data_IF_720175980247
#
_entry.id   IF_720175980247
#
_cell.length_a   1.000
_cell.length_b   1.000
_cell.length_c   1.000
_cell.angle_alpha   90.00
_cell.angle_beta   90.00
_cell.angle_gamma   90.00
#
_symmetry.space_group_name_H-M   'P 1'
#
loop_
_entity.id
_entity.type
_entity.pdbx_description
1 polymer ?
#
# COMPACT_ATOMS: atom_id res chain seq x y z
N UNK A 1 22.49 11.54 -6.68
CA UNK A 1 22.22 10.08 -5.25
C UNK A 1 21.46 9.27 -5.78
N UNK A 2 20.31 9.51 -6.17
CA UNK A 2 19.70 8.28 -6.64
C UNK A 2 19.93 7.59 -7.47
N UNK A 3 20.57 8.16 -8.91
CA UNK A 3 21.38 7.10 -9.90
C UNK A 3 22.34 6.70 -9.66
N UNK A 4 23.44 6.53 -8.60
CA UNK A 4 23.92 5.69 -7.50
C UNK A 4 23.37 4.44 -7.24
N UNK A 5 22.51 5.17 -6.44
CA UNK A 5 21.38 3.81 -5.39
C UNK A 5 21.32 2.73 -6.64
N UNK A 6 20.41 3.30 -8.01
CA UNK A 6 20.06 2.28 -8.16
C UNK A 6 21.50 1.24 -9.30
N UNK A 7 22.63 1.74 -9.39
CA UNK A 7 23.96 1.02 -9.62
C UNK A 7 23.77 0.24 -8.46
N UNK A 8 24.10 0.84 -7.36
CA UNK A 8 24.18 -0.09 -6.06
C UNK A 8 22.74 -1.02 -5.90
N UNK A 9 21.90 -0.93 -6.28
CA UNK A 9 20.74 -1.74 -6.13
C UNK A 9 20.76 -2.82 -7.29
N UNK A 10 21.37 -2.61 -8.37
CA UNK A 10 21.79 -3.88 -9.55
C UNK A 10 22.63 -4.39 -9.30
N UNK A 11 23.78 -3.69 -8.94
CA UNK A 11 25.25 -4.81 -8.60
C UNK A 11 24.67 -5.48 -7.09
N UNK A 12 23.86 -5.39 -6.40
CA UNK A 12 23.51 -6.66 -5.31
C UNK A 12 22.43 -7.34 -5.68
N UNK A 13 22.22 -7.36 -7.13
CA UNK A 13 20.98 -7.93 -7.70
C UNK A 13 19.63 -8.18 -7.16
N UNK A 14 19.37 -6.58 -6.95
CA UNK A 14 17.87 -6.22 -6.42
C UNK A 14 17.11 -5.88 -7.49
N UNK A 15 16.24 -6.55 -8.23
CA UNK A 15 15.81 -6.86 -9.28
C UNK A 15 14.03 -6.07 -8.91
N UNK A 16 13.51 -5.71 -7.67
CA UNK A 16 12.21 -5.07 -7.72
C UNK A 16 12.25 -3.77 -6.96
N UNK A 17 11.69 -2.36 -7.25
CA UNK A 17 11.75 -1.37 -6.43
C UNK A 17 10.16 -1.05 -6.20
N UNK A 18 9.99 -0.23 -4.95
CA UNK A 18 8.78 -0.09 -4.56
C UNK A 18 8.65 2.17 -4.35
N UNK A 19 8.83 2.60 -6.10
CA UNK A 19 8.75 4.07 -5.83
C UNK A 19 7.89 4.79 -5.07
N UNK A 20 7.81 5.29 -4.16
CA UNK A 20 7.56 6.46 -2.87
C UNK A 20 7.99 7.43 -2.66
N UNK A 21 7.62 8.83 -2.40
CA UNK A 21 7.95 9.87 -2.48
C UNK A 21 8.45 10.26 -1.08
N UNK A 22 7.98 9.60 -0.28
CA UNK A 22 7.89 9.44 1.30
C UNK A 22 7.14 10.30 1.96
N UNK A 23 7.42 10.29 3.39
CA UNK A 23 6.10 11.12 3.94
C UNK A 23 6.88 12.88 4.70
N UNK A 24 6.52 13.52 4.89
CA UNK A 24 6.95 14.79 5.26
C UNK A 24 8.20 14.61 6.52
N UNK A 25 8.62 15.97 6.65
CA UNK A 25 9.64 15.60 8.06
C UNK A 25 8.78 15.68 9.05
N UNK A 26 8.87 14.86 10.45
CA UNK A 26 8.20 14.76 11.30
C UNK A 26 8.37 16.48 12.15
N UNK A 27 7.16 17.20 11.72
CA UNK A 27 6.23 18.34 12.06
C UNK A 27 6.16 19.26 11.48
N UNK A 28 6.32 18.56 9.92
CA UNK A 28 5.93 19.27 9.13
C UNK A 28 4.79 18.90 8.41
N UNK A 29 3.86 19.83 7.86
CA UNK A 29 2.43 19.45 7.63
C UNK A 29 2.58 18.98 6.34
N UNK A 30 3.83 19.72 5.34
CA UNK A 30 3.34 19.17 3.92
C UNK A 30 4.68 18.69 3.50
N UNK A 31 4.87 17.95 2.30
CA UNK A 31 6.39 17.19 2.01
C UNK A 31 6.86 18.48 1.07
N UNK A 32 8.26 18.43 1.56
CA UNK A 32 8.76 19.28 1.11
C UNK A 32 10.27 18.49 -0.13
N UNK A 33 10.78 18.73 -1.02
CA UNK A 33 11.20 18.20 -1.75
C UNK A 33 12.51 18.44 -1.46
N UNK A 34 13.66 17.72 -1.27
CA UNK A 34 15.49 17.67 -1.37
C UNK A 34 15.62 18.54 -2.87
N UNK A 35 16.75 19.51 -1.98
CA UNK A 35 17.11 20.26 -3.44
C UNK A 35 17.49 19.55 -4.55
N UNK A 36 16.79 19.85 -5.86
CA UNK A 36 17.12 18.09 -6.93
C UNK A 36 16.86 17.10 -6.61
N UNK A 37 15.86 16.95 -5.98
CA UNK A 37 15.12 15.45 -5.91
C UNK A 37 13.62 15.82 -6.38
N UNK A 38 12.85 14.26 -6.29
CA UNK A 38 11.52 14.56 -6.69
C UNK A 38 10.42 14.99 -6.00
N UNK A 39 9.32 15.67 -6.46
CA UNK A 39 8.20 16.12 -5.86
C UNK A 39 7.46 14.88 -5.70
N UNK A 40 7.32 14.00 -6.72
CA UNK A 40 6.13 13.14 -6.64
C UNK A 40 6.98 11.62 -7.04
N UNK A 41 6.05 10.63 -6.62
CA UNK A 41 7.00 9.41 -6.91
C UNK A 41 6.68 8.95 -8.57
N UNK A 42 6.05 9.56 -9.33
CA UNK A 42 6.20 9.74 -10.21
C UNK A 42 7.00 10.43 -11.47
N UNK A 43 7.71 10.95 -11.01
CA UNK A 43 8.70 11.29 -11.27
C UNK A 43 10.33 10.97 -11.03
N UNK A 44 10.29 10.36 -9.80
CA UNK A 44 10.99 8.72 -9.09
C UNK A 44 10.98 7.65 -10.77
N UNK A 45 9.73 7.13 -10.29
CA UNK A 45 9.25 5.81 -11.24
C UNK A 45 9.85 6.56 -12.78
N UNK A 46 10.01 7.66 -13.83
CA UNK A 46 10.40 8.33 -14.83
C UNK A 46 11.73 7.91 -14.64
N UNK A 47 12.26 9.14 -13.39
CA UNK A 47 13.88 8.62 -13.43
C UNK A 47 14.71 7.48 -13.45
N UNK A 48 13.73 6.14 -12.79
CA UNK A 48 14.45 4.65 -12.96
C UNK A 48 14.48 4.02 -14.58
N UNK A 49 13.14 4.70 -15.12
CA UNK A 49 13.10 4.09 -16.29
C UNK A 49 13.63 4.88 -17.26
N UNK A 50 14.46 6.25 -17.25
CA UNK A 50 15.20 7.13 -17.87
C UNK A 50 17.05 6.15 -17.64
N UNK A 51 17.13 6.02 -16.33
CA UNK A 51 18.39 5.46 -15.87
C UNK A 51 18.62 3.76 -16.94
N UNK A 52 17.25 3.28 -16.80
CA UNK A 52 17.01 1.36 -17.80
C UNK A 52 17.49 2.48 -19.28
N UNK A 53 17.04 2.95 -20.08
CA UNK A 53 17.29 3.66 -20.72
C UNK A 53 18.82 3.80 -21.41
N UNK A 54 19.04 4.57 -20.09
CA UNK A 54 20.84 5.08 -20.17
C UNK A 54 21.66 4.23 -20.20
N UNK A 55 21.28 2.93 -19.51
CA UNK A 55 22.14 1.12 -19.96
C UNK A 55 21.78 0.28 -20.44
N UNK A 56 20.83 0.67 -21.47
CA UNK A 56 20.39 -0.21 -21.99
C UNK A 56 19.43 -1.74 -21.54
N UNK A 57 18.98 -1.94 -20.38
CA UNK A 57 18.62 -2.62 -19.78
C UNK A 57 17.63 -2.56 -19.03
N UNK A 58 16.48 -3.32 -19.11
CA UNK A 58 14.88 -3.26 -18.26
C UNK A 58 15.38 -4.30 -16.55
N UNK A 59 16.31 -3.57 -16.09
CA UNK A 59 16.88 -3.94 -14.88
C UNK A 59 15.68 -4.23 -13.72
N UNK A 60 14.43 -3.13 -13.68
CA UNK A 60 13.85 -3.43 -12.54
C UNK A 60 12.11 -3.53 -12.85
N UNK A 61 11.42 -4.18 -12.12
CA UNK A 61 10.09 -4.41 -11.85
C UNK A 61 9.89 -3.26 -10.46
N UNK A 62 8.71 -2.19 -11.12
CA UNK A 62 8.87 -1.08 -10.26
C UNK A 62 7.19 -1.34 -9.39
N UNK A 63 7.04 -1.04 -8.41
CA UNK A 63 6.02 -0.76 -7.51
C UNK A 63 5.43 0.44 -7.28
N UNK A 64 4.58 0.94 -6.75
CA UNK A 64 3.55 2.31 -6.63
C UNK A 64 2.85 2.09 -5.49
N UNK A 65 2.80 2.86 -4.37
CA UNK A 65 1.76 2.79 -3.82
C UNK A 65 0.11 3.24 -4.33
N UNK A 66 -0.97 2.99 -3.81
CA UNK A 66 -2.45 3.51 -4.42
C UNK A 66 -2.94 3.27 -2.95
N UNK A 67 -4.20 4.12 -2.77
CA UNK A 67 -4.79 4.72 -1.84
C UNK A 67 -6.29 4.00 -1.95
N UNK A 68 -6.78 3.12 -1.55
CA UNK A 68 -8.06 2.48 -1.70
C UNK A 68 -8.89 4.26 -1.44
N UNK A 69 -8.66 4.38 -0.50
CA UNK A 69 -9.39 5.50 0.42
C UNK A 69 -9.41 7.17 0.28
N UNK A 70 -8.69 7.53 -0.80
CA UNK A 70 -7.83 8.44 -1.51
C UNK A 70 -6.60 9.17 -0.52
N UNK A 71 -5.20 9.70 -1.09
CA UNK A 71 -4.61 10.21 -0.13
C UNK A 71 -4.76 11.15 0.74
N UNK A 72 -4.66 11.56 1.66
CA UNK A 72 -4.78 12.79 2.62
C UNK A 72 -5.09 13.87 2.11
N UNK A 73 -3.83 13.96 1.11
CA UNK A 73 -3.23 15.00 0.67
C UNK A 73 -4.31 15.84 -1.05
N UNK A 74 -4.97 14.74 -1.08
CA UNK A 74 -5.73 14.82 -2.67
C UNK A 74 -6.95 15.36 -2.22
N UNK A 75 -7.35 16.21 -3.24
CA UNK A 75 -8.77 16.80 -2.49
C UNK A 75 -9.83 15.46 -2.94
N UNK A 76 -9.94 14.70 -3.84
CA UNK A 76 -10.53 13.81 -3.93
C UNK A 76 -10.46 12.52 -4.46
N UNK A 77 -10.97 11.19 -4.60
CA UNK A 77 -10.56 9.91 -5.13
C UNK A 77 -10.43 10.06 -6.77
N UNK A 78 -11.18 11.05 -7.39
CA UNK A 78 -11.25 10.89 -9.13
C UNK A 78 -9.56 11.71 -9.12
N UNK A 79 -8.93 12.69 -8.23
CA UNK A 79 -7.79 13.37 -8.44
C UNK A 79 -6.66 12.46 -8.08
N UNK A 80 -7.15 11.77 -7.03
CA UNK A 80 -5.98 10.79 -6.39
C UNK A 80 -5.32 9.54 -7.37
N UNK A 81 -6.76 9.08 -7.92
CA UNK A 81 -6.59 7.92 -9.50
C UNK A 81 -5.54 8.54 -10.10
N UNK A 82 -6.36 10.24 -10.44
CA UNK A 82 -5.60 10.67 -11.73
C UNK A 82 -4.29 10.77 -11.57
N UNK A 83 -3.34 11.10 -10.40
CA UNK A 83 -2.43 11.26 -9.81
C UNK A 83 -1.70 9.67 -10.21
N UNK A 84 -1.90 8.42 -9.75
CA UNK A 84 -1.75 7.19 -9.73
C UNK A 84 -1.98 6.83 -10.99
N UNK A 85 -2.43 7.32 -12.10
CA UNK A 85 -2.41 7.00 -13.38
C UNK A 85 -1.31 7.42 -13.80
N UNK A 86 -0.97 9.54 -13.44
CA UNK A 86 0.55 9.36 -14.13
C UNK A 86 1.45 8.70 -13.83
N UNK A 87 1.62 7.76 -12.49
CA UNK A 87 2.58 7.11 -11.93
C UNK A 87 2.40 5.89 -13.06
N UNK A 88 1.60 5.38 -13.13
CA UNK A 88 1.69 4.05 -14.18
C UNK A 88 2.09 4.48 -15.52
N UNK A 89 1.31 5.21 -15.92
CA UNK A 89 1.85 6.02 -17.35
C UNK A 89 3.39 6.21 -17.44
N UNK A 90 4.33 6.75 -16.42
CA UNK A 90 5.22 6.67 -16.42
C UNK A 90 6.48 5.62 -16.11
N UNK A 91 5.45 4.67 -16.16
CA UNK A 91 5.76 3.56 -16.14
C UNK A 91 6.43 2.14 -15.27
N UNK A 92 5.39 2.78 -14.00
CA UNK A 92 4.79 1.89 -13.11
C UNK A 92 4.23 0.16 -13.10
N UNK A 93 5.08 -0.97 -13.31
CA UNK A 93 4.58 -2.15 -13.19
C UNK A 93 3.14 -2.91 -12.48
N UNK A 94 3.41 -2.50 -11.56
CA UNK A 94 2.10 -3.04 -10.40
C UNK A 94 1.88 -2.04 -9.22
N UNK A 95 0.81 -1.81 -9.02
CA UNK A 95 0.39 -1.30 -7.43
C UNK A 95 0.09 -2.06 -5.97
N UNK A 96 0.43 -1.58 -5.19
CA UNK A 96 0.57 -2.44 -3.89
C UNK A 96 -0.23 -1.06 -3.03
N UNK A 97 -1.69 -1.33 -2.74
CA UNK A 97 -2.58 -0.07 -1.87
C UNK A 97 -1.98 -0.44 -0.71
N UNK A 98 -2.52 0.73 -0.22
CA UNK A 98 -2.77 0.96 1.67
C UNK A 98 -3.60 0.26 2.26
N UNK A 99 -3.52 0.25 3.62
CA UNK A 99 -4.23 -0.92 3.96
C UNK A 99 -5.56 -0.60 4.12
N UNK A 100 -6.61 -1.28 3.69
CA UNK A 100 -8.34 -0.93 4.24
C UNK A 100 -8.99 -2.18 4.80
N UNK A 101 -10.05 -1.83 5.77
CA UNK A 101 -10.91 -3.03 6.32
C UNK A 101 -12.12 -3.47 5.78
N UNK A 102 -12.57 -2.43 4.88
CA UNK A 102 -13.76 -2.79 3.96
C UNK A 102 -12.99 -3.61 2.59
N UNK A 103 -13.39 -4.68 1.94
CA UNK A 103 -13.32 -5.43 0.82
C UNK A 103 -13.82 -4.55 -0.24
N UNK A 104 -15.06 -4.18 0.46
CA UNK A 104 -15.81 -3.41 -0.52
C UNK A 104 -15.40 -1.80 -1.10
N UNK A 105 -14.48 -1.13 -0.28
CA UNK A 105 -13.35 -0.14 -0.64
C UNK A 105 -12.35 -0.43 -1.90
N UNK A 106 -11.84 -1.82 -1.79
CA UNK A 106 -10.79 -2.36 -2.52
C UNK A 106 -11.23 -2.36 -4.07
N UNK A 107 -12.40 -3.30 -3.94
CA UNK A 107 -13.08 -2.92 -5.59
C UNK A 107 -13.24 -2.11 -5.60
N UNK A 108 -14.02 -1.06 -5.29
CA UNK A 108 -14.25 0.23 -5.79
C UNK A 108 -13.45 1.02 -6.13
N UNK A 109 -12.21 0.85 -5.57
CA UNK A 109 -11.03 1.34 -6.05
C UNK A 109 -10.60 0.56 -7.44
N UNK A 110 -10.08 -0.38 -7.43
CA UNK A 110 -10.12 -1.21 -8.42
C UNK A 110 -10.63 -0.96 -9.97
N UNK A 111 -12.09 -0.79 -9.59
CA UNK A 111 -13.11 -0.93 -10.71
C UNK A 111 -12.97 0.81 -10.90
N UNK A 112 -12.67 1.79 -10.09
CA UNK A 112 -12.26 2.97 -10.78
C UNK A 112 -10.71 3.35 -11.26
N UNK A 113 -9.72 2.60 -10.85
CA UNK A 113 -8.69 2.42 -11.43
C UNK A 113 -8.74 1.91 -12.59
N UNK A 114 -9.66 0.03 -13.42
CA UNK A 114 -9.92 0.10 -14.20
C UNK A 114 -10.53 1.29 -15.54
N UNK A 115 -11.64 1.85 -15.15
CA UNK A 115 -12.56 3.12 -15.79
C UNK A 115 -11.20 4.53 -15.96
N UNK A 116 -10.36 4.43 -15.17
CA UNK A 116 -9.24 5.40 -15.57
C UNK A 116 -8.30 5.00 -16.61
N UNK A 117 -8.33 3.49 -17.14
CA UNK A 117 -7.38 2.72 -18.06
C UNK A 117 -5.76 2.18 -17.33
N UNK A 118 -6.06 2.06 -16.02
CA UNK A 118 -4.80 1.33 -15.08
C UNK A 118 -5.44 0.22 -15.64
N UNK A 119 -3.98 -0.67 -16.13
CA UNK A 119 -4.27 -2.30 -16.55
C UNK A 119 -3.50 -2.69 -15.57
N UNK A 120 -2.54 -2.45 -14.95
CA UNK A 120 -1.33 -3.22 -14.10
C UNK A 120 -2.07 -3.63 -13.14
N UNK A 121 -0.93 -4.68 -12.45
CA UNK A 121 -1.57 -5.53 -11.37
C UNK A 121 -1.51 -4.47 -10.09
N UNK A 122 -3.17 -4.96 -9.48
CA UNK A 122 -3.06 -4.42 -8.10
C UNK A 122 -3.50 -5.17 -7.22
N UNK A 123 -2.55 -4.95 -6.25
CA UNK A 123 -2.02 -6.07 -4.99
C UNK A 123 -3.23 -5.34 -3.25
N UNK A 124 -3.78 -5.94 -3.23
CA UNK A 124 -4.25 -5.45 -2.07
C UNK A 124 -2.97 -5.33 -0.83
N UNK A 125 -3.17 -4.35 0.08
CA UNK A 125 -2.27 -4.47 1.68
C UNK A 125 -3.39 -4.72 2.38
N UNK A 126 -3.24 -5.88 3.35
CA UNK A 126 -3.84 -6.23 4.54
C UNK A 126 -2.96 -5.87 5.65
N UNK A 127 -3.47 -5.13 6.39
CA UNK A 127 -2.70 -5.16 8.18
C UNK A 127 -4.08 -6.35 9.14
N UNK A 128 -3.73 -7.06 9.73
CA UNK A 128 -4.15 -7.48 11.34
C UNK A 128 -4.15 -6.31 11.86
N UNK A 129 -5.82 -6.28 12.51
CA UNK A 129 -5.42 -5.01 13.88
C UNK A 129 -4.99 -6.08 14.79
N UNK A 130 -4.52 -5.97 16.13
CA UNK A 130 -3.53 -6.40 17.32
C UNK A 130 -4.23 -5.96 18.40
N UNK A 131 -4.40 -4.83 18.47
CA UNK A 131 -5.02 -3.98 19.50
C UNK A 131 -6.07 -2.98 19.62
N UNK A 132 -6.91 -2.96 20.54
CA UNK A 132 -8.24 -1.05 20.28
C UNK A 132 -7.37 -0.54 19.88
N UNK A 133 -6.43 0.05 20.57
CA UNK A 133 -5.52 1.00 20.55
C UNK A 133 -5.94 1.96 18.90
N UNK A 134 -5.68 0.77 18.21
CA UNK A 134 -4.92 0.72 16.83
C UNK A 134 -5.83 1.16 15.66
N UNK A 135 -7.84 1.17 16.73
CA UNK A 135 -8.68 1.87 16.08
C UNK A 135 -8.71 3.40 15.68
N UNK A 136 -8.03 4.16 16.57
CA UNK A 136 -7.91 5.65 16.73
C UNK A 136 -6.82 5.98 16.04
N UNK A 137 -5.88 5.20 15.95
CA UNK A 137 -4.25 5.47 15.75
C UNK A 137 -4.25 5.93 14.05
N UNK A 138 -4.96 4.28 13.64
CA UNK A 138 -4.41 3.58 12.11
C UNK A 138 -5.50 5.42 11.29
N UNK A 139 -6.68 5.57 11.46
CA UNK A 139 -7.44 6.40 11.02
C UNK A 139 -6.64 7.79 11.06
N UNK A 140 -5.91 8.48 11.74
CA UNK A 140 -5.11 9.41 12.04
C UNK A 140 -4.20 10.09 11.07
N UNK A 141 -3.61 8.48 10.89
CA UNK A 141 -2.36 8.60 10.44
C UNK A 141 -2.45 8.32 8.96
N UNK A 142 -3.43 7.60 8.60
CA UNK A 142 -3.62 7.26 7.05
C UNK A 142 -5.24 7.46 6.54
N UNK A 143 -5.65 8.12 7.23
CA UNK A 143 -7.17 8.46 6.44
C UNK A 143 -8.23 7.62 6.20
N UNK A 144 -8.19 6.73 6.71
CA UNK A 144 -8.89 5.49 6.69
C UNK A 144 -9.91 4.87 7.35
N UNK A 145 -10.80 4.24 6.81
CA UNK A 145 -12.13 3.70 7.81
C UNK A 145 -12.03 2.36 8.47
N UNK A 146 -12.20 2.27 9.32
CA UNK A 146 -12.33 0.83 10.31
C UNK A 146 -13.88 0.13 10.50
N UNK A 147 -14.60 -0.42 9.57
CA UNK A 147 -16.04 -1.01 9.86
C UNK A 147 -16.21 -0.52 11.41
N UNK A 148 -17.49 -0.36 11.60
CA UNK A 148 -18.35 -0.48 13.02
C UNK A 148 -18.07 -1.82 14.01
N UNK A 149 -18.46 -2.97 13.06
CA UNK A 149 -18.36 -4.22 13.44
C UNK A 149 -17.17 -4.52 14.09
N UNK A 150 -15.89 -3.90 13.30
CA UNK A 150 -14.80 -4.54 13.60
C UNK A 150 -14.15 -3.48 15.13
N UNK A 151 -14.62 -2.53 15.01
CA UNK A 151 -14.10 -1.54 16.32
C UNK A 151 -14.93 -1.71 17.45
N UNK A 152 -15.92 -2.22 17.43
CA UNK A 152 -16.92 -2.77 18.50
C UNK A 152 -16.27 -4.04 18.57
N UNK A 153 -16.28 -5.26 18.04
CA UNK A 153 -15.60 -6.18 18.73
C UNK A 153 -14.32 -5.90 19.05
N UNK A 154 -13.21 -5.51 18.85
CA UNK A 154 -12.45 -5.17 19.76
C UNK A 154 -12.20 -4.07 20.70
N UNK A 155 -13.03 -3.52 21.06
CA UNK A 155 -14.00 -2.49 22.46
C UNK A 155 -14.38 -3.97 23.04
N UNK A 156 -14.78 -4.41 22.57
CA UNK A 156 -15.41 -5.67 23.70
C UNK A 156 -14.70 -6.27 24.32
N UNK A 157 -13.31 -6.53 23.37
CA UNK A 157 -12.09 -7.00 23.79
C UNK A 157 -11.60 -6.41 25.06
N UNK A 158 -11.73 -5.83 25.50
CA UNK A 158 -11.49 -4.73 26.37
C UNK A 158 -9.91 -4.66 26.76
N UNK A 159 -9.14 -5.35 27.96
CA UNK A 159 -7.83 -5.41 28.31
C UNK A 159 -7.13 -6.68 27.70
N UNK A 160 -8.43 -7.64 27.07
CA UNK A 160 -7.36 -9.15 27.04
C UNK A 160 -6.94 -8.79 25.35
N UNK A 161 -5.60 -8.79 25.23
CA UNK A 161 -4.36 -8.59 24.36
C UNK A 161 -4.52 -9.90 23.24
N UNK A 162 -5.01 -11.01 23.97
CA UNK A 162 -5.30 -12.21 22.97
C UNK A 162 -6.10 -12.18 22.52
N UNK A 163 -7.43 -12.01 22.85
CA UNK A 163 -8.70 -11.53 22.76
C UNK A 163 -8.33 -10.95 21.33
N UNK A 164 -8.25 -9.69 21.61
CA UNK A 164 -8.48 -8.18 20.85
C UNK A 164 -7.04 -8.83 19.24
N UNK A 165 -6.06 -9.86 19.42
CA UNK A 165 -5.08 -10.28 18.51
C UNK A 165 -6.31 -11.35 18.10
N UNK A 166 -6.72 -12.37 18.72
CA UNK A 166 -7.31 -13.08 17.50
C UNK A 166 -8.61 -12.21 16.63
N UNK A 167 -9.30 -11.42 17.44
CA UNK A 167 -10.14 -10.65 16.42
C UNK A 167 -9.51 -10.08 15.21
N UNK A 168 -8.94 -9.62 15.53
CA UNK A 168 -8.21 -8.69 14.21
C UNK A 168 -7.59 -9.68 13.20
N UNK A 169 -7.08 -10.69 13.57
CA UNK A 169 -6.66 -11.96 12.48
C UNK A 169 -7.53 -12.45 12.04
N UNK A 170 -8.81 -12.86 12.61
CA UNK A 170 -10.28 -13.63 11.73
C UNK A 170 -10.60 -12.98 11.28
N UNK A 171 -10.71 -11.92 11.34
CA UNK A 171 -11.05 -10.33 10.29
C UNK A 171 -10.10 -10.53 9.40
N UNK A 172 -9.12 -10.82 9.03
CA UNK A 172 -7.63 -10.40 7.65
C UNK A 172 -7.78 -11.75 7.15
N UNK A 173 -8.18 -12.77 8.13
CA UNK A 173 -8.60 -13.92 7.07
C UNK A 173 -9.76 -13.94 6.28
N UNK A 174 -10.96 -13.66 7.37
CA UNK A 174 -11.83 -13.40 6.07
C UNK A 174 -11.71 -12.35 4.97
N UNK A 175 -10.77 -11.76 5.66
CA UNK A 175 -10.68 -10.42 4.36
C UNK A 175 -9.86 -10.92 3.13
N UNK A 176 -9.00 -11.79 3.25
CA UNK A 176 -8.09 -12.19 2.49
C UNK A 176 -8.72 -13.70 1.48
N UNK A 177 -9.57 -14.19 2.51
CA UNK A 177 -10.33 -15.56 1.65
C UNK A 177 -11.32 -14.70 0.26
N UNK A 178 -12.22 -13.76 0.95
CA UNK A 178 -12.70 -12.88 0.18
C UNK A 178 -12.05 -12.39 -0.90
N UNK A 179 -11.06 -11.71 -0.97
CA UNK A 179 -10.19 -11.29 -2.36
C UNK A 179 -9.48 -12.59 -2.86
N UNK A 180 -8.99 -13.18 -2.65
CA UNK A 180 -8.36 -14.48 -3.10
C UNK A 180 -9.67 -15.16 -4.14
N UNK A 181 -10.81 -14.91 -3.67
CA UNK A 181 -11.93 -15.53 -4.47
C UNK A 181 -12.04 -14.58 -5.39
N UNK A 182 -12.11 -13.52 -5.05
CA UNK A 182 -12.20 -12.45 -6.13
C UNK A 182 -11.12 -11.91 -7.22
N UNK A 183 -10.52 -12.80 -7.27
CA UNK A 183 -9.51 -12.95 -7.97
C UNK A 183 -8.37 -11.71 -8.21
N UNK A 184 -7.78 -11.58 -6.87
CA UNK A 184 -6.12 -10.63 -6.80
C UNK A 184 -5.33 -11.12 -7.07
N UNK A 185 -4.14 -10.75 -7.71
CA UNK A 185 -3.17 -11.41 -7.95
C UNK A 185 -2.19 -12.06 -7.19
N UNK A 186 -2.07 -11.34 -6.04
CA UNK A 186 -1.47 -11.49 -4.63
C UNK A 186 -1.98 -10.93 -3.94
N UNK A 187 -1.93 -10.76 -2.15
CA UNK A 187 -1.98 -10.06 -1.11
C UNK A 187 -0.57 -9.49 -0.49
N UNK A 188 -0.43 -8.26 -0.12
CA UNK A 188 0.98 -7.62 0.73
C UNK A 188 0.06 -7.48 2.39
N UNK A 189 0.92 -8.35 3.30
CA UNK A 189 0.79 -8.33 4.45
C UNK A 189 1.49 -6.92 5.38
N UNK A 190 0.75 -6.38 5.67
CA UNK A 190 1.69 -5.26 6.61
C UNK A 190 1.99 -6.23 8.28
N UNK A 191 3.24 -6.82 8.48
CA UNK A 191 3.27 -7.40 9.58
C UNK A 191 3.81 -6.49 10.73
N UNK A 192 4.60 -5.93 10.57
CA UNK A 192 4.65 -4.55 11.73
C UNK A 192 5.70 -5.63 12.66
N UNK A 193 6.82 -6.58 12.44
CA UNK A 193 7.06 -7.05 13.07
C UNK A 193 6.62 -8.42 13.93
N UNK A 194 4.50 -8.38 13.45
CA UNK A 194 4.74 -9.80 14.47
C UNK A 194 4.24 -10.77 13.06
N UNK A 195 5.06 -11.93 13.55
CA UNK A 195 4.40 -12.59 12.72
C UNK A 195 3.43 -14.09 12.67
N UNK A 196 3.05 -14.43 14.05
CA UNK A 196 2.25 -15.27 14.48
C UNK A 196 0.85 -15.54 13.82
N UNK A 197 0.35 -14.02 13.47
CA UNK A 197 -1.01 -13.45 12.82
C UNK A 197 -0.69 -14.03 11.19
N UNK A 198 0.24 -13.41 10.95
CA UNK A 198 0.63 -13.88 9.46
C UNK A 198 0.52 -15.06 9.59
N UNK A 199 1.80 -15.84 10.23
CA UNK A 199 1.21 -17.57 9.57
C UNK A 199 -0.05 -18.35 10.25
N UNK A 200 -0.45 -17.38 10.88
CA UNK A 200 -2.08 -17.82 10.95
C UNK A 200 -3.29 -17.52 10.05
N UNK A 201 -3.00 -16.26 9.28
CA UNK A 201 -3.92 -16.31 8.11
C UNK A 201 -3.08 -16.93 6.80
N UNK A 202 -1.75 -16.67 6.62
CA UNK A 202 -1.32 -17.99 5.71
C UNK A 202 -1.85 -19.19 5.47
N UNK A 203 -1.99 -20.25 6.59
CA UNK A 203 -2.52 -21.61 6.99
C UNK A 203 -3.77 -21.54 6.73
N UNK A 204 -4.42 -20.46 6.54
CA UNK A 204 -6.08 -20.70 6.38
C UNK A 204 -6.29 -20.14 5.14
N UNK A 205 -5.67 -19.37 4.27
CA UNK A 205 -6.19 -18.24 3.31
C UNK A 205 -5.12 -19.21 2.08
N UNK A 206 -3.84 -20.16 2.34
CA UNK A 206 -3.24 -20.57 1.18
C UNK A 206 -3.03 -21.88 1.75
#
# INVERSE_FOLDING_TARGET
EIESELYDLKFLGIENIMALRGDSITGEKRFTPAPGGYSYAGELVEGIRNFEKKIGENAFSIGVGGYPEKHFEAANIETDIANLKKKVDAGADYIITQMFFDNSVFYGFRDRCRQAGISVPIIPGLKPLSTYRQTTLLPQSFSIDIPVELTEALKDAGDDKDAAYGIGTQWCISQCKDLLKHGVPAVHFYTMGKSRNITEILKECF
#
